data_IF_345938847695
#
_entry.id   IF_345938847695
#
_cell.length_a   1.000
_cell.length_b   1.000
_cell.length_c   1.000
_cell.angle_alpha   90.00
_cell.angle_beta   90.00
_cell.angle_gamma   90.00
#
_symmetry.space_group_name_H-M   'P 1'
#
loop_
_entity.id
_entity.type
_entity.pdbx_description
1 polymer ?
#
# COMPACT_ATOMS: atom_id res chain seq x y z
N UNK A 1 -25.26 -12.95 33.09
CA UNK A 1 -25.34 -12.11 31.68
C UNK A 1 -24.31 -11.24 31.72
N UNK A 2 -23.77 -10.85 32.77
CA UNK A 2 -22.83 -10.05 32.91
C UNK A 2 -21.19 -10.64 31.50
N UNK A 3 -20.83 -11.70 31.75
CA UNK A 3 -20.02 -12.89 31.34
C UNK A 3 -19.82 -13.05 29.63
N UNK A 4 -21.16 -12.72 29.10
CA UNK A 4 -21.22 -12.56 28.05
C UNK A 4 -21.20 -11.65 27.38
N UNK A 5 -21.26 -10.32 27.86
CA UNK A 5 -21.22 -9.26 27.29
C UNK A 5 -20.30 -9.01 27.25
N UNK A 6 -19.18 -9.19 28.20
CA UNK A 6 -17.58 -8.57 28.07
C UNK A 6 -17.18 -9.88 26.64
N UNK A 7 -17.70 -11.15 26.45
CA UNK A 7 -16.95 -11.83 25.25
C UNK A 7 -17.36 -11.32 23.70
N UNK A 8 -18.71 -10.38 24.06
CA UNK A 8 -19.10 -9.77 22.99
C UNK A 8 -18.25 -8.69 22.62
N UNK A 9 -17.81 -8.02 23.68
CA UNK A 9 -17.33 -6.67 23.30
C UNK A 9 -15.66 -6.71 22.89
N UNK A 10 -14.80 -8.31 23.65
CA UNK A 10 -13.55 -8.31 22.98
C UNK A 10 -13.60 -9.29 22.21
N UNK A 11 -14.86 -9.70 21.19
CA UNK A 11 -14.67 -10.43 19.77
C UNK A 11 -14.73 -8.91 19.43
N UNK A 12 -15.78 -8.15 19.16
CA UNK A 12 -15.43 -6.68 18.76
C UNK A 12 -14.33 -6.18 18.63
N UNK A 13 -13.66 -5.71 19.55
CA UNK A 13 -12.18 -5.09 19.11
C UNK A 13 -10.75 -6.24 18.37
N UNK A 14 -11.39 -7.48 18.57
CA UNK A 14 -10.34 -8.86 17.74
C UNK A 14 -10.47 -8.42 16.23
N UNK A 15 -12.01 -8.31 15.93
CA UNK A 15 -12.11 -7.76 14.30
C UNK A 15 -11.34 -6.43 13.95
N UNK A 16 -11.99 -5.68 15.02
CA UNK A 16 -11.21 -4.29 14.01
C UNK A 16 -9.69 -4.43 14.19
N UNK A 17 -8.95 -4.22 14.60
CA UNK A 17 -8.16 -4.66 15.04
C UNK A 17 -7.48 -5.36 14.13
N UNK A 18 -7.65 -6.43 13.48
CA UNK A 18 -7.53 -7.60 12.13
C UNK A 18 -7.70 -6.57 10.66
N UNK A 19 -9.02 -6.27 11.25
CA UNK A 19 -8.80 -5.22 9.74
C UNK A 19 -8.24 -4.41 9.72
N UNK A 20 -7.76 -3.40 11.04
CA UNK A 20 -6.85 -2.52 10.61
C UNK A 20 -5.36 -2.56 10.20
N UNK A 21 -5.12 -4.47 10.92
CA UNK A 21 -3.61 -4.95 10.79
C UNK A 21 -3.67 -5.50 9.41
N UNK A 22 -4.85 -5.93 8.62
CA UNK A 22 -4.60 -6.09 7.51
C UNK A 22 -4.41 -4.97 6.14
N UNK A 23 -5.07 -3.75 6.72
CA UNK A 23 -5.19 -2.38 6.04
C UNK A 23 -3.59 -1.93 6.11
N UNK A 24 -2.71 -1.73 7.12
CA UNK A 24 -1.68 -1.93 6.87
C UNK A 24 -0.48 -2.44 6.04
N UNK A 25 -0.64 -4.00 6.61
CA UNK A 25 -0.10 -5.01 5.16
C UNK A 25 0.04 -4.56 4.26
N UNK A 26 -1.45 -4.45 3.60
CA UNK A 26 -1.76 -4.19 2.31
C UNK A 26 -1.33 -2.45 1.82
N UNK A 27 -0.85 -1.82 2.85
CA UNK A 27 -0.77 -0.43 2.63
C UNK A 27 0.94 -0.80 2.56
N UNK A 28 1.75 -1.33 3.25
CA UNK A 28 3.05 -1.70 2.99
C UNK A 28 3.41 -2.49 1.98
N UNK A 29 2.71 -3.20 1.38
CA UNK A 29 2.83 -3.79 0.04
C UNK A 29 3.05 -2.88 -1.02
N UNK A 30 1.86 -1.83 -1.26
CA UNK A 30 1.63 -0.78 -2.00
C UNK A 30 3.06 -0.01 -1.75
N UNK A 31 3.36 0.93 -1.15
CA UNK A 31 4.44 1.50 -0.40
C UNK A 31 6.09 0.60 -0.81
N UNK A 32 5.89 -0.66 -0.79
CA UNK A 32 7.06 -1.22 -1.46
C UNK A 32 7.20 -1.45 -2.85
N UNK A 33 5.82 -1.34 -3.49
CA UNK A 33 5.37 -1.12 -4.82
C UNK A 33 5.97 -0.01 -5.72
N UNK A 34 6.02 0.70 -4.52
CA UNK A 34 6.26 2.06 -5.06
C UNK A 34 7.46 2.45 -4.91
N UNK A 35 8.50 2.21 -4.00
CA UNK A 35 9.61 2.45 -3.82
C UNK A 35 10.85 1.62 -5.16
N UNK A 36 10.13 0.34 -5.47
CA UNK A 36 10.93 -0.67 -6.31
C UNK A 36 10.21 -0.28 -7.72
N UNK A 37 9.21 1.53 -8.17
CA UNK A 37 8.67 1.76 -9.22
C UNK A 37 10.03 3.14 -9.36
N UNK A 38 10.89 3.70 -8.24
CA UNK A 38 11.13 4.67 -8.36
C UNK A 38 13.31 3.90 -8.82
N UNK A 39 13.26 2.55 -8.48
CA UNK A 39 14.46 1.83 -9.19
C UNK A 39 14.70 1.93 -10.47
N UNK A 40 13.43 1.71 -11.30
CA UNK A 40 13.66 2.65 -12.62
C UNK A 40 14.04 3.44 -12.89
N UNK A 41 14.14 4.05 -12.15
CA UNK A 41 14.50 5.61 -12.67
C UNK A 41 16.35 5.86 -12.95
N UNK A 42 16.80 4.55 -12.04
CA UNK A 42 18.13 5.08 -12.20
C UNK A 42 18.41 4.24 -13.69
N UNK A 43 19.31 4.84 -14.83
CA UNK A 43 19.91 3.55 -15.76
C UNK A 43 21.05 2.70 -15.62
N UNK A 44 20.62 2.09 -16.21
CA UNK A 44 21.65 0.70 -15.99
C UNK A 44 22.45 0.64 -17.28
N UNK A 45 24.26 0.59 -16.78
CA UNK A 45 25.37 0.56 -17.86
C UNK A 45 25.21 0.07 -18.79
N UNK A 46 24.65 -1.33 -18.50
CA UNK A 46 24.61 -2.18 -19.55
C UNK A 46 23.94 -2.24 -20.69
N UNK A 47 22.63 -1.25 -20.43
CA UNK A 47 21.35 -1.28 -21.68
C UNK A 47 21.49 -0.11 -22.58
N UNK A 48 21.09 0.12 -23.49
CA UNK A 48 20.88 1.09 -24.70
C UNK A 48 20.54 2.35 -23.91
N UNK A 49 20.34 3.46 -24.46
CA UNK A 49 19.54 4.95 -23.95
C UNK A 49 18.13 4.78 -24.25
N UNK A 50 17.28 4.14 -24.98
CA UNK A 50 16.01 3.66 -25.58
C UNK A 50 15.44 2.85 -24.74
N UNK A 51 16.16 1.52 -23.94
CA UNK A 51 15.98 0.50 -23.10
C UNK A 51 15.85 1.32 -21.63
N UNK A 52 17.19 2.23 -21.35
CA UNK A 52 16.93 3.63 -19.91
C UNK A 52 15.31 4.24 -19.85
N UNK A 53 15.12 4.96 -20.85
CA UNK A 53 14.45 5.69 -21.61
C UNK A 53 13.04 5.20 -21.18
N UNK A 54 12.51 3.79 -22.06
CA UNK A 54 11.54 2.90 -21.90
C UNK A 54 11.28 2.71 -20.17
N UNK A 55 12.41 2.36 -19.57
CA UNK A 55 12.16 2.03 -17.93
C UNK A 55 12.13 3.00 -17.13
N UNK A 56 12.56 4.17 -17.48
CA UNK A 56 12.33 5.38 -16.77
C UNK A 56 11.22 5.70 -16.81
N UNK A 57 10.19 5.88 -18.09
CA UNK A 57 8.80 5.86 -18.46
C UNK A 57 8.15 4.93 -17.83
N UNK A 58 8.21 4.15 -17.42
CA UNK A 58 7.55 2.92 -16.96
C UNK A 58 7.74 2.81 -15.72
N UNK A 59 8.90 3.12 -14.85
CA UNK A 59 9.17 3.79 -13.69
C UNK A 59 8.18 4.57 -12.95
N UNK A 60 7.80 5.65 -13.74
CA UNK A 60 6.76 7.01 -13.74
C UNK A 60 5.48 6.65 -13.79
N UNK A 61 5.22 5.83 -14.65
CA UNK A 61 4.05 5.73 -14.85
C UNK A 61 3.67 4.04 -13.18
N UNK A 62 4.67 3.40 -13.27
CA UNK A 62 3.97 2.57 -11.98
C UNK A 62 4.19 3.59 -10.43
N UNK A 63 5.05 4.73 -10.55
CA UNK A 63 4.91 5.48 -8.94
C UNK A 63 4.02 5.74 -8.87
N UNK A 64 3.22 7.01 -10.28
CA UNK A 64 1.90 7.05 -9.62
C UNK A 64 0.73 6.58 -9.48
N UNK A 65 0.64 5.24 -10.41
CA UNK A 65 -0.57 4.93 -9.78
C UNK A 65 -0.58 3.89 -8.47
N UNK A 66 1.06 3.26 -7.87
CA UNK A 66 1.23 3.04 -6.86
C UNK A 66 0.75 3.90 -6.03
N UNK A 67 1.32 5.15 -6.04
CA UNK A 67 1.20 6.39 -5.33
C UNK A 67 -0.37 6.76 -4.81
N UNK A 68 -1.34 6.78 -5.77
CA UNK A 68 -2.69 6.98 -6.47
C UNK A 68 -3.49 6.04 -5.00
N UNK A 69 -2.61 4.93 -5.29
CA UNK A 69 -3.44 3.61 -4.46
C UNK A 69 -3.03 3.49 -3.12
N UNK A 70 -2.28 3.62 -2.73
CA UNK A 70 -1.42 4.14 -1.12
C UNK A 70 -2.40 5.12 -1.26
N UNK A 71 -2.89 5.98 -1.43
CA UNK A 71 -3.53 6.99 -0.76
C UNK A 71 -5.08 6.62 -0.31
N UNK A 72 -5.33 5.92 -1.81
CA UNK A 72 -6.36 5.12 -1.61
C UNK A 72 -6.68 4.35 -0.32
N UNK A 73 -5.73 3.77 -0.50
CA UNK A 73 -6.13 2.38 0.94
C UNK A 73 -5.51 3.01 1.96
N UNK A 74 -4.99 4.21 1.98
CA UNK A 74 -4.63 5.11 3.78
C UNK A 74 -5.96 5.75 3.84
N UNK A 75 -6.68 6.30 2.89
CA UNK A 75 -7.82 6.66 3.26
C UNK A 75 -8.91 6.05 3.94
N UNK A 76 -8.84 4.46 3.54
CA UNK A 76 -9.87 3.30 3.92
C UNK A 76 -9.64 2.92 5.08
N UNK A 77 -8.16 2.99 5.35
CA UNK A 77 -7.71 2.83 6.57
C UNK A 77 -7.71 3.43 7.87
N UNK A 78 -7.90 4.74 7.40
CA UNK A 78 -7.78 6.00 8.64
C UNK A 78 -9.54 5.88 8.64
N UNK A 79 -10.56 5.19 7.82
CA UNK A 79 -11.81 5.71 8.38
C UNK A 79 -12.47 7.00 7.46
N UNK A 80 -11.30 7.83 6.62
CA UNK A 80 -11.98 8.90 6.38
C UNK A 80 -12.67 8.34 4.74
N UNK A 81 -14.04 8.85 5.04
CA UNK A 81 -15.15 8.13 3.74
C UNK A 81 -14.85 9.56 3.05
N UNK A 82 -14.38 10.55 3.22
CA UNK A 82 -14.40 11.78 2.13
C UNK A 82 -12.75 11.64 1.25
#
# INVERSE_FOLDING_TARGET
>A
MKKITIILILLNLQCADSERQNCRENLDSIEFQKIMALSLLEPFPETTDQENESRKNFGQINFVYTQIKADERKRKCDNNFF
#
